data_IF_497977811962
#
_entry.id   IF_497977811962
#
_cell.length_a   1.000
_cell.length_b   1.000
_cell.length_c   1.000
_cell.angle_alpha   90.00
_cell.angle_beta   90.00
_cell.angle_gamma   90.00
#
_symmetry.space_group_name_H-M   'P 1'
#
loop_
_entity.id
_entity.type
_entity.pdbx_description
1 polymer ?
#
# COMPACT_ATOMS: atom_id res chain seq x y z
N UNK A 1 -16.98 -11.49 6.69
CA UNK A 1 -17.12 -10.76 6.24
C UNK A 1 -15.27 -10.74 5.54
N UNK A 2 -14.74 -11.00 4.59
CA UNK A 2 -13.78 -11.19 4.06
C UNK A 2 -12.59 -10.29 4.31
N UNK A 3 -11.24 -9.74 5.25
CA UNK A 3 -10.24 -9.26 5.55
C UNK A 3 -9.75 -8.39 4.69
N UNK A 4 -9.65 -7.27 4.64
CA UNK A 4 -9.04 -6.32 3.51
C UNK A 4 -7.35 -6.75 3.91
N UNK A 5 -6.53 -6.90 2.94
CA UNK A 5 -5.32 -6.54 3.39
C UNK A 5 -4.34 -6.02 1.99
N UNK A 6 -4.00 -4.62 2.31
CA UNK A 6 -3.14 -4.07 1.27
C UNK A 6 -1.24 -3.94 1.45
N UNK A 7 -1.09 -4.07 0.13
CA UNK A 7 0.41 -4.59 -0.29
C UNK A 7 1.11 -3.57 -0.58
N UNK A 8 1.97 -2.89 -0.04
CA UNK A 8 2.71 -1.77 -0.08
C UNK A 8 3.47 -2.32 -1.40
N UNK A 9 3.95 -1.24 -2.07
CA UNK A 9 5.67 -1.40 -3.02
C UNK A 9 6.76 -2.50 -2.29
N UNK A 10 6.97 -1.43 -1.24
CA UNK A 10 8.06 -2.34 -0.79
C UNK A 10 7.91 -3.52 -0.54
N UNK A 11 7.02 -3.86 0.12
CA UNK A 11 6.65 -5.54 0.58
C UNK A 11 6.83 -6.58 -0.25
N UNK A 12 6.56 -6.17 -1.52
CA UNK A 12 7.03 -7.19 -3.04
C UNK A 12 8.26 -7.69 -2.85
N UNK A 13 9.49 -6.77 -2.42
CA UNK A 13 10.68 -7.45 -2.14
C UNK A 13 10.86 -8.17 -1.17
N UNK A 14 10.45 -8.68 -0.11
CA UNK A 14 10.16 -9.11 1.13
C UNK A 14 9.14 -10.68 0.93
N UNK A 15 8.06 -10.53 -0.27
CA UNK A 15 7.74 -11.98 -0.51
C UNK A 15 8.31 -12.64 -1.66
N UNK A 16 8.70 -11.44 -2.48
CA UNK A 16 9.33 -12.40 -3.76
C UNK A 16 10.90 -13.22 -2.80
N UNK A 17 11.68 -12.73 -2.04
CA UNK A 17 12.94 -13.02 -1.42
C UNK A 17 12.23 -14.20 -0.27
N UNK A 18 11.46 -14.12 -0.25
CA UNK A 18 11.12 -15.33 1.22
C UNK A 18 10.06 -16.46 0.26
N UNK A 19 9.77 -15.90 -1.82
CA UNK A 19 8.99 -16.83 -2.31
C UNK A 19 7.76 -16.98 -1.44
N UNK A 20 6.79 -16.35 -1.07
CA UNK A 20 5.68 -15.92 -0.32
C UNK A 20 4.37 -16.54 -1.67
N UNK A 21 3.92 -17.77 -0.81
CA UNK A 21 2.68 -18.16 -2.13
C UNK A 21 1.52 -17.38 -1.23
N UNK A 22 0.84 -15.99 -2.25
CA UNK A 22 -0.09 -15.39 -1.58
C UNK A 22 -1.32 -16.08 -1.46
N UNK A 23 -2.00 -16.88 -2.23
CA UNK A 23 -2.92 -17.76 -2.09
C UNK A 23 -2.98 -19.02 -0.95
N UNK A 24 -2.17 -19.41 -0.67
CA UNK A 24 -2.08 -20.07 0.27
C UNK A 24 -1.89 -19.69 1.66
N UNK A 25 -1.00 -18.60 1.63
CA UNK A 25 -1.04 -17.73 3.34
C UNK A 25 -2.43 -16.94 3.08
N UNK A 26 -2.64 -16.32 2.39
CA UNK A 26 -3.68 -15.51 2.50
C UNK A 26 -5.02 -15.90 1.31
N UNK A 27 -5.41 -17.08 1.79
CA UNK A 27 -6.40 -17.61 0.91
C UNK A 27 -7.91 -16.71 0.58
N UNK A 28 -8.36 -16.66 -0.44
CA UNK A 28 -9.51 -15.96 -1.08
C UNK A 28 -10.85 -15.79 -0.26
N UNK A 29 -10.45 -17.15 0.29
CA UNK A 29 -12.38 -17.40 1.27
C UNK A 29 -11.92 -16.88 1.87
N UNK A 30 -10.58 -15.98 2.71
CA UNK A 30 -10.67 -14.93 4.12
C UNK A 30 -10.25 -13.83 3.57
N UNK A 31 -9.39 -13.80 2.81
CA UNK A 31 -9.12 -12.23 2.71
C UNK A 31 -9.11 -11.72 1.29
N UNK A 32 -9.59 -10.36 1.16
CA UNK A 32 -9.04 -9.55 0.11
C UNK A 32 -7.97 -8.72 -0.04
N UNK A 33 -7.14 -9.12 -1.37
CA UNK A 33 -5.98 -8.34 -1.30
C UNK A 33 -6.19 -7.23 -1.77
N UNK A 34 -5.53 -5.93 -1.82
CA UNK A 34 -5.46 -4.65 -2.65
C UNK A 34 -4.11 -4.25 -2.85
N UNK A 35 -3.98 -3.29 -3.91
CA UNK A 35 -2.78 -2.29 -3.85
C UNK A 35 -3.81 -0.93 -4.01
N UNK A 36 -2.79 0.39 -3.38
CA UNK A 36 -3.59 1.41 -4.16
C UNK A 36 -2.99 2.04 -5.42
N UNK A 37 -3.54 2.98 -6.03
CA UNK A 37 -3.36 3.49 -7.67
C UNK A 37 -1.78 3.82 -7.36
N UNK A 38 -1.29 4.62 -5.77
CA UNK A 38 0.20 4.95 -6.18
C UNK A 38 0.96 3.75 -5.85
N UNK A 39 0.87 2.75 -5.34
CA UNK A 39 1.44 1.52 -5.29
C UNK A 39 1.60 1.03 -6.97
N UNK A 40 0.64 0.95 -6.95
CA UNK A 40 0.52 0.60 -8.91
C UNK A 40 1.45 1.46 -9.84
N UNK A 41 1.60 2.58 -9.52
CA UNK A 41 2.05 3.58 -10.22
C UNK A 41 4.05 3.11 -10.05
N UNK A 42 4.08 2.94 -8.32
CA UNK A 42 5.17 2.56 -8.41
C UNK A 42 5.81 1.45 -8.98
N UNK A 43 4.80 0.35 -8.50
CA UNK A 43 5.02 -1.27 -9.87
C UNK A 43 5.44 -0.82 -10.98
N UNK A 44 4.74 -0.39 -11.89
CA UNK A 44 4.82 0.14 -12.99
C UNK A 44 6.33 1.09 -12.86
N UNK A 45 6.66 2.19 -12.44
CA UNK A 45 7.97 2.87 -12.74
C UNK A 45 9.42 1.75 -12.17
N UNK A 46 9.47 0.66 -11.64
CA UNK A 46 10.09 -0.36 -11.38
C UNK A 46 10.60 -0.79 -13.05
N UNK A 47 12.37 -0.23 -13.31
CA UNK A 47 12.96 -0.48 -14.27
C UNK A 47 12.91 -1.94 -15.16
N UNK A 48 12.32 -1.59 -16.64
CA UNK A 48 12.77 -3.15 -17.14
C UNK A 48 14.20 -3.47 -17.26
N UNK A 49 15.30 -3.74 -16.20
CA UNK A 49 16.57 -4.48 -16.41
C UNK A 49 16.55 -6.05 -15.74
N UNK A 50 17.29 -6.49 -16.15
CA UNK A 50 17.87 -8.26 -15.62
C UNK A 50 17.60 -8.31 -14.46
N UNK A 51 17.95 -7.85 -13.18
CA UNK A 51 17.84 -7.22 -11.95
C UNK A 51 16.41 -7.81 -11.45
N UNK A 52 15.79 -6.93 -11.92
CA UNK A 52 14.48 -6.10 -11.66
C UNK A 52 13.13 -7.47 -12.06
N UNK A 53 13.71 -8.09 -13.45
CA UNK A 53 13.29 -8.69 -14.09
C UNK A 53 12.12 -10.05 -13.36
N UNK A 54 12.75 -10.44 -12.39
CA UNK A 54 12.32 -11.64 -11.55
C UNK A 54 10.96 -11.39 -11.18
N UNK A 55 11.75 -9.93 -10.20
CA UNK A 55 10.47 -9.42 -9.43
C UNK A 55 9.40 -8.95 -10.10
N UNK A 56 9.46 -7.95 -10.81
CA UNK A 56 8.03 -7.47 -11.70
C UNK A 56 7.06 -9.18 -12.11
N UNK A 57 7.97 -9.97 -12.52
CA UNK A 57 7.23 -11.09 -13.07
C UNK A 57 6.64 -11.89 -11.66
N UNK A 58 7.21 -12.35 -10.61
CA UNK A 58 6.78 -12.30 -9.52
C UNK A 58 5.43 -11.55 -8.89
N UNK A 59 5.32 -10.10 -8.81
CA UNK A 59 4.61 -9.25 -8.71
C UNK A 59 2.94 -9.39 -9.80
N UNK A 60 3.76 -9.37 -10.88
CA UNK A 60 2.66 -9.94 -12.04
C UNK A 60 1.82 -10.60 -11.80
N UNK A 61 2.49 -12.22 -11.56
CA UNK A 61 1.83 -13.00 -11.53
C UNK A 61 0.72 -12.87 -10.07
N UNK A 62 1.37 -12.61 -9.23
CA UNK A 62 0.50 -12.79 -8.03
C UNK A 62 -0.34 -11.71 -8.14
N UNK A 63 -0.52 -11.04 -8.79
CA UNK A 63 -1.86 -9.86 -8.90
C UNK A 63 -2.38 -10.47 -9.81
N UNK A 64 -2.57 -11.49 -10.80
CA UNK A 64 -3.47 -12.32 -11.84
C UNK A 64 -4.16 -13.22 -10.59
N UNK A 65 -2.73 -13.92 -10.35
CA UNK A 65 -3.25 -15.24 -9.64
C UNK A 65 -4.33 -14.88 -8.48
N UNK A 66 -3.84 -14.00 -7.52
CA UNK A 66 -4.79 -13.66 -6.53
C UNK A 66 -5.79 -12.53 -6.69
N UNK A 67 -6.19 -11.98 -7.65
CA UNK A 67 -7.01 -11.28 -8.39
C UNK A 67 -7.19 -10.17 -7.64
N UNK A 68 -5.33 -9.33 -7.08
CA UNK A 68 -5.28 -8.08 -6.43
C UNK A 68 -5.89 -6.81 -7.10
N UNK A 69 -6.53 -6.38 -6.32
CA UNK A 69 -7.09 -5.31 -7.41
C UNK A 69 -6.87 -3.73 -6.58
N UNK A 70 -6.82 -3.09 -7.73
CA UNK A 70 -6.08 -1.47 -7.71
C UNK A 70 -7.46 -0.65 -6.57
N UNK A 71 -7.43 -0.11 -5.98
CA UNK A 71 -7.94 0.69 -5.35
C UNK A 71 -7.74 2.55 -5.54
N UNK A 72 -8.47 3.05 -5.75
CA UNK A 72 -8.51 4.62 -5.87
C UNK A 72 -9.65 5.69 -5.75
N UNK A 73 -8.88 6.59 -5.50
CA UNK A 73 -10.44 7.71 -4.78
C UNK A 73 -10.60 8.39 -6.12
N UNK A 74 -11.88 8.81 -6.15
CA UNK A 74 -12.41 9.73 -7.27
C UNK A 74 -11.86 10.75 -7.33
N UNK A 75 -11.08 11.28 -8.47
CA UNK A 75 -11.08 12.03 -8.55
C UNK A 75 -10.61 12.77 -10.28
N UNK A 76 -9.85 14.07 -10.47
CA UNK A 76 -10.47 14.31 -11.79
C UNK A 76 -8.79 14.38 -12.33
N UNK A 77 -8.50 14.56 -13.23
CA UNK A 77 -7.28 14.65 -14.14
C UNK A 77 -6.45 16.02 -13.22
N UNK A 78 -5.09 15.20 -12.43
CA UNK A 78 -4.06 16.20 -12.05
C UNK A 78 -3.30 16.64 -12.83
N UNK A 79 -3.11 18.20 -12.53
CA UNK A 79 -2.01 19.05 -13.30
C UNK A 79 -1.01 19.09 -12.35
N UNK A 80 0.13 19.58 -13.03
CA UNK A 80 1.44 19.94 -12.92
C UNK A 80 1.24 21.55 -12.58
N UNK A 81 2.54 21.99 -12.15
CA UNK A 81 2.43 23.26 -11.78
C UNK A 81 2.12 24.33 -13.00
N UNK A 82 2.49 23.92 -14.59
CA UNK A 82 2.78 24.85 -15.37
C UNK A 82 0.96 24.65 -16.06
N UNK A 83 0.09 24.15 -15.24
CA UNK A 83 -0.85 23.87 -15.75
C UNK A 83 -1.29 23.12 -16.85
N UNK A 84 -0.27 21.78 -16.90
CA UNK A 84 -0.56 20.68 -18.33
C UNK A 84 -0.62 19.46 -17.48
N UNK A 85 -1.39 18.51 -18.02
CA UNK A 85 -1.94 17.01 -17.44
C UNK A 85 -0.40 16.04 -16.48
N UNK A 86 -0.80 16.43 -15.50
CA UNK A 86 0.49 15.57 -14.37
C UNK A 86 0.44 14.19 -15.62
N UNK A 87 2.09 13.77 -15.65
CA UNK A 87 2.45 12.36 -16.25
C UNK A 87 1.39 10.97 -15.20
N UNK A 88 1.49 11.19 -14.29
CA UNK A 88 0.94 10.54 -13.26
C UNK A 88 -0.63 10.93 -12.69
N UNK A 89 -1.58 10.23 -12.90
CA UNK A 89 -2.43 10.14 -12.07
C UNK A 89 -2.86 8.59 -11.66
N UNK A 90 -3.19 9.70 -10.42
CA UNK A 90 -3.72 9.06 -8.81
C UNK A 90 -4.78 9.04 -8.52
N UNK A 91 -6.01 9.64 -9.04
CA UNK A 91 -7.53 9.14 -9.21
C UNK A 91 -7.70 8.31 -10.24
N UNK A 92 -8.96 7.83 -9.41
CA UNK A 92 -9.93 6.74 -10.62
C UNK A 92 -10.84 8.09 -10.77
N UNK A 93 -11.41 7.68 -12.16
CA UNK A 93 -12.46 8.07 -12.90
C UNK A 93 -13.64 7.95 -12.22
N UNK A 94 -14.75 8.04 -13.62
CA UNK A 94 -16.18 7.36 -13.29
C UNK A 94 -15.91 5.47 -13.59
N UNK A 95 -16.70 5.30 -12.34
CA UNK A 95 -16.16 3.63 -12.38
C UNK A 95 -15.14 2.94 -11.52
N UNK A 96 -14.23 3.85 -11.72
CA UNK A 96 -12.23 3.45 -11.14
C UNK A 96 -12.37 4.10 -10.32
N UNK A 97 -12.99 4.81 -9.51
CA UNK A 97 -12.24 5.71 -8.44
C UNK A 97 -13.66 5.47 -7.17
N UNK A 98 -13.58 5.72 -5.87
CA UNK A 98 -14.12 5.78 -5.23
C UNK A 98 -14.57 7.38 -3.81
N UNK A 99 -15.30 7.84 -4.07
CA UNK A 99 -15.93 9.42 -2.95
C UNK A 99 -14.47 8.61 -1.22
N UNK A 100 -13.94 9.47 -0.97
CA UNK A 100 -13.33 9.40 0.38
C UNK A 100 -14.19 9.07 1.39
N UNK A 101 -14.30 8.56 2.14
CA UNK A 101 -15.14 9.07 3.34
C UNK A 101 -15.06 10.12 4.50
N UNK A 102 -15.60 10.78 5.52
CA UNK A 102 -15.06 12.00 5.91
C UNK A 102 -14.05 11.76 6.75
N UNK A 103 -13.53 10.49 7.41
CA UNK A 103 -12.52 10.05 8.32
C UNK A 103 -11.70 10.03 7.19
N UNK A 104 -11.16 9.82 6.36
CA UNK A 104 -10.28 9.73 5.64
C UNK A 104 -9.74 11.31 4.69
N UNK A 105 -11.27 11.82 4.53
CA UNK A 105 -10.69 13.36 4.77
C UNK A 105 -10.17 13.89 5.98
N UNK A 106 -10.77 13.83 7.13
CA UNK A 106 -10.25 14.26 8.09
C UNK A 106 -8.46 14.02 8.77
N UNK A 107 -8.44 12.76 8.31
CA UNK A 107 -6.68 12.26 8.06
C UNK A 107 -6.12 13.15 7.39
N UNK A 108 -6.12 13.21 5.71
CA UNK A 108 -5.42 14.27 5.52
C UNK A 108 -5.56 15.52 5.41
N UNK A 109 -6.92 16.17 6.47
CA UNK A 109 -6.75 17.54 6.48
C UNK A 109 -6.24 17.93 8.24
N UNK A 110 -5.85 16.68 8.60
CA UNK A 110 -4.25 16.89 9.60
C UNK A 110 -3.48 17.42 9.39
N UNK A 111 -2.80 18.54 9.86
CA UNK A 111 -2.05 19.44 9.89
C UNK A 111 -0.30 18.24 9.97
N UNK A 112 -0.27 17.15 10.64
CA UNK A 112 1.09 16.70 11.02
C UNK A 112 1.04 15.77 9.25
N UNK A 113 -0.24 15.13 8.74
CA UNK A 113 -0.10 14.43 7.40
C UNK A 113 -0.05 15.50 6.18
N UNK A 114 -0.28 16.54 6.49
CA UNK A 114 -0.03 17.88 5.50
C UNK A 114 1.55 17.74 5.41
N UNK A 115 1.51 18.08 6.56
CA UNK A 115 3.40 18.09 6.74
C UNK A 115 4.41 17.07 6.14
N UNK A 116 3.69 15.81 6.04
CA UNK A 116 4.53 14.80 5.10
C UNK A 116 3.71 15.04 3.83
N UNK A 117 3.13 15.69 2.77
CA UNK A 117 2.92 15.65 1.64
C UNK A 117 3.10 17.02 0.95
N UNK A 118 2.80 18.23 1.74
CA UNK A 118 3.15 19.89 0.85
C UNK A 118 4.21 19.81 0.49
N UNK A 119 4.85 20.45 -0.36
CA UNK A 119 5.94 20.69 -0.43
C UNK A 119 6.93 20.01 -1.18
N UNK A 120 6.30 18.65 -1.21
CA UNK A 120 7.62 17.23 -1.06
C UNK A 120 7.99 17.12 -2.71
N UNK A 121 8.95 16.88 -2.24
CA UNK A 121 9.75 16.54 -4.15
C UNK A 121 9.35 15.28 -4.81
N UNK A 122 9.19 15.47 -6.26
CA UNK A 122 8.93 14.10 -6.56
C UNK A 122 10.14 13.07 -6.98
N UNK A 123 9.21 12.03 -6.87
CA UNK A 123 10.36 10.80 -7.38
C UNK A 123 10.36 10.40 -8.29
N UNK A 124 11.37 9.18 -8.83
CA UNK A 124 11.55 8.78 -10.05
C UNK A 124 10.31 8.27 -10.58
N UNK A 125 9.26 7.91 -9.45
CA UNK A 125 8.17 7.11 -10.13
C UNK A 125 7.03 8.02 -10.75
N UNK A 126 7.50 9.46 -10.55
CA UNK A 126 6.69 11.05 -10.48
C UNK A 126 5.45 11.30 -9.09
N UNK A 127 5.45 10.28 -8.53
CA UNK A 127 4.66 10.71 -6.89
C UNK A 127 5.18 11.46 -6.25
N UNK A 128 4.61 12.32 -5.56
CA UNK A 128 5.49 12.84 -4.22
C UNK A 128 5.85 12.15 -3.38
N UNK A 129 6.81 12.04 -2.26
CA UNK A 129 7.52 11.62 -1.35
C UNK A 129 6.09 11.79 -0.21
N UNK A 130 6.18 10.61 0.32
CA UNK A 130 5.26 10.10 1.20
C UNK A 130 3.85 10.06 0.84
N UNK A 131 3.73 10.41 -0.61
CA UNK A 131 2.18 10.42 -1.29
C UNK A 131 1.63 8.57 -1.39
N UNK A 132 2.52 7.52 -1.38
CA UNK A 132 2.08 6.28 -1.53
C UNK A 132 1.63 5.92 0.06
N UNK A 133 2.92 6.37 1.02
CA UNK A 133 2.66 5.97 2.46
C UNK A 133 1.19 6.42 3.03
N UNK A 134 1.05 7.82 2.27
CA UNK A 134 -0.22 8.49 2.72
C UNK A 134 -1.61 7.31 3.15
N UNK A 135 -1.73 7.21 1.64
CA UNK A 135 -2.40 6.41 0.90
C UNK A 135 -2.80 5.27 1.95
N UNK A 136 -1.96 4.22 1.73
CA UNK A 136 -1.67 3.29 2.74
C UNK A 136 -2.44 3.58 4.53
N UNK A 137 -1.34 4.40 4.94
CA UNK A 137 -1.83 4.74 6.01
C UNK A 137 -3.47 4.99 6.09
N UNK A 138 -3.78 5.72 5.77
CA UNK A 138 -4.91 6.30 5.72
C UNK A 138 -6.19 4.90 5.88
N UNK A 139 -5.81 3.96 4.77
CA UNK A 139 -6.53 2.34 4.66
C UNK A 139 -5.93 1.38 5.89
N UNK A 140 -4.85 1.93 6.51
CA UNK A 140 -4.72 0.57 7.65
C UNK A 140 -5.60 1.03 9.14
N UNK A 141 -6.52 2.11 9.21
CA UNK A 141 -7.46 2.10 10.35
C UNK A 141 -8.91 0.83 10.06
N UNK A 142 -9.03 0.26 8.52
CA UNK A 142 -9.90 -0.74 8.16
C UNK A 142 -9.55 -1.83 7.77
N UNK A 143 -8.16 -2.11 7.26
CA UNK A 143 -7.41 -3.11 6.77
C UNK A 143 -5.98 -3.28 7.20
N UNK A 144 -5.79 -4.15 6.99
CA UNK A 144 -4.35 -4.30 7.33
C UNK A 144 -2.88 -3.79 6.23
N UNK A 145 -1.90 -3.40 6.46
CA UNK A 145 -1.29 -2.79 5.48
C UNK A 145 -0.13 -3.80 5.33
N UNK A 146 0.36 -4.79 4.43
CA UNK A 146 1.79 -5.09 4.53
C UNK A 146 2.61 -4.20 3.66
N UNK A 147 3.74 -3.96 4.54
CA UNK A 147 4.69 -3.35 4.15
C UNK A 147 6.63 -3.92 4.48
N UNK A 148 7.47 -3.93 3.83
CA UNK A 148 8.73 -3.94 4.74
C UNK A 148 9.47 -2.97 4.73
N UNK A 149 8.80 -1.47 4.73
CA UNK A 149 9.49 -0.66 5.51
C UNK A 149 10.16 -0.55 7.33
N UNK A 150 11.18 0.04 7.70
CA UNK A 150 11.66 0.05 8.76
C UNK A 150 10.42 0.40 9.30
N UNK A 151 9.95 0.17 10.91
CA UNK A 151 9.00 0.36 11.77
C UNK A 151 9.63 1.88 12.60
N UNK A 152 10.94 2.08 12.48
CA UNK A 152 11.61 3.30 12.86
C UNK A 152 11.22 4.88 12.16
N UNK A 153 11.33 3.96 10.74
CA UNK A 153 11.08 5.27 9.81
C UNK A 153 10.30 6.18 9.91
N UNK A 154 10.20 7.21 10.36
CA UNK A 154 9.20 8.44 10.04
C UNK A 154 8.70 8.95 8.87
N UNK A 155 7.66 9.15 9.18
CA UNK A 155 6.32 8.69 7.85
C UNK A 155 5.06 8.63 7.83
N UNK A 156 4.09 8.80 7.29
CA UNK A 156 2.31 8.43 7.46
C UNK A 156 2.14 6.71 7.97
N UNK A 157 3.44 5.87 7.51
CA UNK A 157 2.74 4.78 7.83
C UNK A 157 3.21 4.35 9.37
N UNK A 158 3.99 4.97 9.81
CA UNK A 158 4.79 5.07 11.52
C UNK A 158 3.45 5.60 12.36
N UNK A 159 2.80 6.62 11.49
CA UNK A 159 1.99 7.94 12.55
C UNK A 159 0.77 7.16 12.37
N UNK A 160 0.13 5.84 11.21
CA UNK A 160 -0.78 5.79 11.20
C UNK A 160 -0.97 4.36 12.28
N UNK A 161 0.58 3.52 12.76
CA UNK A 161 0.82 2.08 13.29
C UNK A 161 0.73 2.98 14.88
N UNK A 162 1.06 4.05 15.08
CA UNK A 162 1.10 4.52 16.02
C UNK A 162 -0.29 5.01 16.95
N UNK A 163 -1.56 5.31 16.35
CA UNK A 163 -2.64 5.95 15.92
C UNK A 163 -4.09 4.37 15.94
N UNK A 164 -3.30 3.75 16.14
CA UNK A 164 -3.81 2.27 16.60
C UNK A 164 -4.29 1.59 14.80
N UNK A 165 -3.81 2.15 13.72
CA UNK A 165 -3.67 1.54 11.91
C UNK A 165 -3.38 0.04 12.08
N UNK A 166 -3.91 -1.07 11.52
CA UNK A 166 -3.47 -1.79 11.28
C UNK A 166 -1.90 -2.21 10.22
N UNK A 167 -0.95 -1.84 10.85
CA UNK A 167 0.35 -1.90 9.64
C UNK A 167 1.02 -2.59 10.01
N UNK A 168 1.57 -3.70 9.34
CA UNK A 168 2.43 -4.99 9.62
C UNK A 168 3.79 -4.58 8.63
N UNK A 169 4.77 -4.84 9.70
CA UNK A 169 6.20 -4.57 9.04
C UNK A 169 6.67 -5.93 8.99
N UNK A 170 6.90 -6.31 7.37
CA UNK A 170 7.00 -8.13 7.16
C UNK A 170 8.67 -8.80 8.15
N UNK A 171 9.58 -8.12 7.58
CA UNK A 171 10.88 -7.99 8.59
C UNK A 171 10.98 -8.21 9.91
N UNK A 172 10.13 -7.07 10.31
CA UNK A 172 10.13 -6.86 11.35
C UNK A 172 9.50 -7.56 12.84
N UNK A 173 8.55 -7.96 12.03
CA UNK A 173 7.33 -8.41 13.26
C UNK A 173 6.95 -9.86 12.31
N UNK A 174 6.81 -10.45 11.02
CA UNK A 174 6.32 -11.47 10.89
C UNK A 174 7.71 -12.70 11.01
N UNK A 175 8.48 -12.40 10.88
CA UNK A 175 9.99 -12.75 10.60
C UNK A 175 10.25 -13.55 11.95
N UNK A 176 10.32 -12.50 12.78
CA UNK A 176 10.37 -13.00 14.42
C UNK A 176 9.29 -13.38 15.30
N UNK A 177 7.90 -13.42 14.48
CA UNK A 177 7.22 -13.97 15.54
C UNK A 177 6.52 -15.87 15.24
N UNK A 178 7.53 -16.75 13.84
CA UNK A 178 7.64 -17.54 14.11
C UNK A 178 6.04 -18.60 13.39
N UNK A 179 5.42 -17.57 13.19
CA UNK A 179 4.00 -17.66 12.59
C UNK A 179 3.97 -17.26 11.21
N UNK A 180 3.90 -18.15 10.02
CA UNK A 180 3.08 -17.68 8.39
C UNK A 180 2.44 -16.81 8.90
N UNK A 181 3.04 -15.62 7.53
CA UNK A 181 1.76 -14.78 6.97
C UNK A 181 0.47 -14.65 7.99
N UNK A 182 0.02 -15.31 7.15
CA UNK A 182 -1.69 -15.58 7.60
C UNK A 182 -2.12 -15.80 9.05
N UNK A 183 -0.93 -17.29 9.85
CA UNK A 183 -1.25 -16.90 11.30
C UNK A 183 -1.28 -15.86 12.07
N UNK A 184 -0.29 -14.92 11.36
CA UNK A 184 0.41 -13.38 12.00
C UNK A 184 -0.59 -12.65 12.16
N UNK A 185 -1.49 -12.45 11.03
CA UNK A 185 -2.35 -11.62 10.47
C UNK A 185 -3.90 -12.00 11.43
N UNK A 186 -4.04 -13.17 11.68
CA UNK A 186 -4.93 -13.77 12.70
C UNK A 186 -4.53 -13.78 14.06
N UNK A 187 -3.66 -13.73 14.62
CA UNK A 187 -3.45 -13.22 16.07
C UNK A 187 -3.54 -12.39 16.09
N UNK A 188 -3.15 -10.93 15.41
CA UNK A 188 -3.56 -9.13 15.32
C UNK A 188 -4.78 -9.35 15.59
N UNK A 189 -5.56 -10.05 14.91
CA UNK A 189 -7.08 -10.11 15.11
C UNK A 189 -7.88 -10.38 15.99
N UNK A 190 -7.05 -11.55 16.48
CA UNK A 190 -7.81 -12.01 18.19
C UNK A 190 -7.26 -10.94 19.50
N UNK A 191 -6.13 -10.22 18.94
CA UNK A 191 -5.95 -9.42 20.19
C UNK A 191 -6.50 -7.85 19.88
N UNK A 192 -7.23 -7.93 18.56
CA UNK A 192 -7.65 -6.47 18.62
C UNK A 192 -9.12 -6.52 19.13
N UNK A 193 -9.71 -7.77 19.75
CA UNK A 193 -10.99 -8.10 20.17
C UNK A 193 -11.14 -7.92 21.84
#
# INVERSE_FOLDING_TARGET
MPIAVYIDSCAWNYLHENAIDLLAKLPPSKYKLYITREVEIEIEAIPDNEKKKALKDYIRVNIRNAAIRTTAVFGFQTMDPDGTPSKVQVYGGFDQGTFQSPEDRKYYASPEVQAQLIGKSKKGSGLSDNQTDASLAVRSFRAFILTNENPQKTGPLKMAAEKGGKVVYLSAQVENSELSLGQYLEFLLQKAI
#
